data_IF_040161074105
#
_entry.id   IF_040161074105
#
_cell.length_a   1.000
_cell.length_b   1.000
_cell.length_c   1.000
_cell.angle_alpha   90.00
_cell.angle_beta   90.00
_cell.angle_gamma   90.00
#
_symmetry.space_group_name_H-M   'P 1'
#
loop_
_entity.id
_entity.type
_entity.pdbx_description
1 polymer ?
#
# COMPACT_ATOMS: atom_id res chain seq x y z
N UNK A 1 -13.84 10.46 49.14
CA UNK A 1 -14.70 10.55 47.98
C UNK A 1 -15.06 9.29 47.50
N UNK A 2 -16.39 8.39 47.50
CA UNK A 2 -16.53 7.25 46.62
C UNK A 2 -17.21 7.98 44.78
N UNK A 3 -16.40 7.51 44.28
CA UNK A 3 -16.66 7.80 42.60
C UNK A 3 -17.95 6.95 42.36
N UNK A 4 -18.73 7.40 41.80
CA UNK A 4 -20.21 7.09 40.98
C UNK A 4 -19.59 5.63 39.93
N UNK A 5 -19.92 5.07 40.35
CA UNK A 5 -19.73 3.49 39.40
C UNK A 5 -20.59 4.27 37.78
N UNK A 6 -21.62 5.17 37.89
CA UNK A 6 -22.47 5.74 36.61
C UNK A 6 -21.50 5.92 35.67
N UNK A 7 -20.30 7.04 36.36
CA UNK A 7 -19.77 7.27 35.47
C UNK A 7 -18.72 6.83 34.53
N UNK A 8 -18.55 5.07 34.75
CA UNK A 8 -18.06 4.44 34.15
C UNK A 8 -18.52 3.31 33.36
N UNK A 9 -20.12 3.31 33.26
CA UNK A 9 -21.00 2.58 32.05
C UNK A 9 -20.79 3.13 30.63
N UNK A 10 -20.37 2.08 29.97
CA UNK A 10 -20.08 2.20 28.70
C UNK A 10 -19.10 3.12 27.97
N UNK A 11 -17.69 3.22 28.96
CA UNK A 11 -16.95 3.29 28.65
C UNK A 11 -15.28 2.76 28.61
N UNK A 12 -14.62 2.82 27.42
CA UNK A 12 -13.27 2.11 28.10
C UNK A 12 -11.87 2.89 28.73
N UNK A 13 -12.26 1.82 29.89
CA UNK A 13 -10.69 2.48 30.49
C UNK A 13 -9.54 1.77 31.05
N UNK A 14 -8.91 2.15 30.83
CA UNK A 14 -7.40 1.97 30.67
C UNK A 14 -6.64 2.43 32.03
N UNK A 15 -5.66 1.39 32.31
CA UNK A 15 -5.44 1.89 33.60
C UNK A 15 -3.84 1.06 33.04
N UNK A 16 -2.52 2.43 33.19
CA UNK A 16 -1.12 2.05 32.73
C UNK A 16 -0.24 2.81 33.51
N UNK A 17 0.59 2.03 33.59
CA UNK A 17 2.08 3.07 34.27
C UNK A 17 2.53 4.43 33.43
N UNK A 18 2.56 5.42 33.90
CA UNK A 18 3.09 6.59 33.33
C UNK A 18 4.89 6.83 34.32
N UNK A 19 5.38 6.12 34.74
CA UNK A 19 6.55 6.40 35.74
C UNK A 19 7.28 5.67 34.54
N UNK A 20 8.16 6.88 35.34
CA UNK A 20 9.70 7.15 34.17
C UNK A 20 10.76 5.86 34.30
N UNK A 21 10.75 5.35 35.72
CA UNK A 21 11.48 4.06 35.74
C UNK A 21 11.02 2.58 34.68
N UNK A 22 10.12 2.35 34.26
CA UNK A 22 9.18 1.61 33.85
C UNK A 22 9.90 1.46 32.88
N UNK A 23 10.51 2.16 31.90
CA UNK A 23 10.79 1.71 30.29
C UNK A 23 9.72 1.61 29.42
N UNK A 24 8.65 2.04 29.89
CA UNK A 24 7.01 2.08 29.14
C UNK A 24 7.43 3.39 28.15
N UNK A 25 7.86 4.24 28.18
CA UNK A 25 7.68 5.15 27.47
C UNK A 25 8.95 5.42 26.18
N UNK A 26 8.05 5.59 25.05
CA UNK A 26 8.17 5.03 23.84
C UNK A 26 8.76 7.02 23.15
N UNK A 27 9.45 7.08 22.27
CA UNK A 27 9.59 7.78 21.00
C UNK A 27 8.48 8.29 19.91
N UNK A 28 7.60 9.31 19.67
CA UNK A 28 6.89 9.44 19.00
C UNK A 28 7.01 10.88 18.04
N UNK A 29 6.30 10.58 16.67
CA UNK A 29 7.25 11.60 16.09
C UNK A 29 6.38 13.37 16.83
N UNK A 30 5.41 13.12 18.09
CA UNK A 30 5.11 14.22 18.32
C UNK A 30 5.78 14.05 19.98
N UNK A 31 6.53 13.71 20.29
CA UNK A 31 7.61 13.23 21.40
C UNK A 31 7.41 12.26 22.46
N UNK A 32 8.38 11.97 23.41
CA UNK A 32 8.16 11.11 24.21
C UNK A 32 6.29 10.83 25.01
N UNK A 33 5.69 9.18 24.91
CA UNK A 33 4.71 8.75 24.93
C UNK A 33 4.77 8.06 25.48
N UNK A 34 3.48 7.83 26.84
CA UNK A 34 3.60 6.28 27.87
C UNK A 34 3.09 5.20 26.66
N UNK A 35 2.93 4.07 26.76
CA UNK A 35 2.85 2.94 25.79
C UNK A 35 1.29 2.65 26.35
N UNK A 36 0.49 3.26 27.14
CA UNK A 36 -0.65 3.46 27.42
C UNK A 36 -1.32 4.08 26.79
N UNK A 37 -0.78 5.60 26.80
CA UNK A 37 -1.25 6.54 25.83
C UNK A 37 -1.05 6.14 24.46
N UNK A 38 -0.13 5.53 23.80
CA UNK A 38 -0.72 4.53 22.32
C UNK A 38 -1.19 3.68 22.15
N UNK A 39 -1.51 3.38 23.28
CA UNK A 39 -3.30 2.03 23.07
C UNK A 39 -4.18 3.05 22.91
N UNK A 40 -4.73 4.29 23.91
CA UNK A 40 -5.27 4.75 23.84
C UNK A 40 -5.67 5.66 22.87
N UNK A 41 -4.41 5.81 21.83
CA UNK A 41 -4.52 6.74 20.65
C UNK A 41 -5.21 6.00 19.09
N UNK A 42 -4.08 4.42 19.55
CA UNK A 42 -4.42 3.68 18.81
C UNK A 42 -6.36 2.66 18.46
N UNK A 43 -6.77 2.56 19.71
CA UNK A 43 -8.44 2.42 20.07
C UNK A 43 -9.02 3.74 19.87
N UNK A 44 -8.65 4.98 19.91
CA UNK A 44 -9.41 5.90 19.56
C UNK A 44 -9.32 6.21 18.13
N UNK A 45 -8.19 5.70 17.58
CA UNK A 45 -8.05 5.98 15.78
C UNK A 45 -9.23 4.91 15.62
N UNK A 46 -9.36 3.65 15.57
CA UNK A 46 -10.14 2.45 15.30
C UNK A 46 -11.49 2.68 15.77
N UNK A 47 -11.56 3.11 16.61
CA UNK A 47 -13.40 3.94 17.43
C UNK A 47 -13.58 5.01 16.19
N UNK A 48 -12.71 5.76 15.92
CA UNK A 48 -13.42 7.15 15.25
C UNK A 48 -13.27 6.84 13.66
N UNK A 49 -12.18 5.78 12.70
CA UNK A 49 -12.17 5.28 11.99
C UNK A 49 -12.55 3.95 10.97
N UNK A 50 -13.08 3.16 12.26
CA UNK A 50 -13.77 1.72 12.28
C UNK A 50 -12.27 1.26 12.09
N UNK A 51 -12.28 -0.40 11.25
CA UNK A 51 -11.31 -1.31 10.83
C UNK A 51 -11.24 -1.01 9.45
N UNK A 52 -9.98 -0.88 9.32
CA UNK A 52 -10.00 -0.72 7.48
C UNK A 52 -10.39 -2.05 6.70
N UNK A 53 -11.42 -2.04 5.95
CA UNK A 53 -12.34 -3.50 5.65
C UNK A 53 -11.23 -3.43 4.08
N UNK A 54 -10.44 -4.77 4.49
CA UNK A 54 -10.42 -4.96 2.95
C UNK A 54 -10.83 -5.18 1.63
N UNK A 55 -11.14 -4.38 0.07
CA UNK A 55 -11.84 -4.54 -0.95
C UNK A 55 -11.85 -5.94 -1.75
N UNK A 56 -13.51 -5.85 -1.65
CA UNK A 56 -13.19 -7.36 -2.38
C UNK A 56 -12.07 -8.14 -3.55
N UNK A 57 -11.84 -9.14 -3.27
CA UNK A 57 -10.94 -9.67 -3.81
C UNK A 57 -10.93 -9.76 -5.61
N UNK A 58 -12.00 -9.67 -5.93
CA UNK A 58 -12.80 -9.31 -7.16
C UNK A 58 -12.45 -7.81 -7.71
N UNK A 59 -12.55 -7.10 -6.99
CA UNK A 59 -12.32 -5.78 -7.53
C UNK A 59 -11.15 -5.11 -7.43
N UNK A 60 -10.00 -6.29 -6.20
CA UNK A 60 -8.61 -6.31 -6.92
C UNK A 60 -8.19 -7.11 -8.13
N UNK A 61 -8.84 -7.75 -8.08
CA UNK A 61 -8.58 -8.77 -9.78
C UNK A 61 -8.36 -7.77 -10.87
N UNK A 62 -9.60 -7.29 -10.99
CA UNK A 62 -10.21 -7.08 -12.07
C UNK A 62 -9.62 -5.58 -12.04
N UNK A 63 -8.86 -4.35 -11.15
CA UNK A 63 -7.84 -3.76 -11.07
C UNK A 63 -6.89 -3.68 -11.43
N UNK A 64 -6.01 -4.77 -11.06
CA UNK A 64 -4.91 -5.84 -11.59
C UNK A 64 -4.69 -5.37 -13.15
N UNK A 65 -6.20 -6.71 -13.57
CA UNK A 65 -6.28 -6.90 -14.82
C UNK A 65 -6.05 -5.50 -15.74
N UNK A 66 -6.71 -4.79 -15.33
CA UNK A 66 -6.87 -2.96 -16.21
C UNK A 66 -5.44 -2.44 -16.40
N UNK A 67 -4.84 -2.78 -14.65
CA UNK A 67 -3.02 -2.38 -14.98
C UNK A 67 -2.50 -2.77 -15.69
N UNK A 68 -2.12 -4.11 -15.89
CA UNK A 68 -1.70 -4.72 -16.91
C UNK A 68 -2.20 -4.81 -18.73
N UNK A 69 -2.88 -4.81 -18.99
CA UNK A 69 -3.33 -4.43 -19.91
C UNK A 69 -3.16 -3.03 -20.31
N UNK A 70 -3.41 -1.67 -19.36
CA UNK A 70 -2.97 -0.67 -19.86
C UNK A 70 -1.22 -0.55 -20.53
N UNK A 71 -0.68 -1.17 -19.23
CA UNK A 71 0.67 -1.56 -19.20
C UNK A 71 0.97 -2.46 -20.55
N UNK A 72 0.69 -3.29 -20.66
CA UNK A 72 0.82 -4.06 -21.82
C UNK A 72 0.70 -3.23 -23.39
N UNK A 73 -0.52 -2.49 -23.44
CA UNK A 73 -0.50 -1.76 -24.56
C UNK A 73 0.14 -0.15 -24.22
N UNK A 74 0.59 -0.02 -23.42
CA UNK A 74 1.97 1.21 -23.31
C UNK A 74 2.96 0.65 -24.11
N UNK A 75 3.70 -0.69 -23.63
CA UNK A 75 4.79 -1.00 -24.17
C UNK A 75 4.40 -1.36 -25.35
N UNK A 76 3.37 -2.20 -25.74
CA UNK A 76 3.11 -2.48 -27.23
C UNK A 76 3.79 -1.53 -28.45
N UNK A 77 3.10 -0.42 -27.83
CA UNK A 77 2.82 0.90 -28.97
C UNK A 77 4.64 1.89 -29.08
N UNK A 78 5.43 0.94 -27.98
CA UNK A 78 6.87 1.81 -27.70
C UNK A 78 7.85 0.74 -28.50
N UNK A 79 8.30 1.01 -29.22
CA UNK A 79 9.43 0.39 -30.14
C UNK A 79 11.06 0.56 -29.94
N UNK A 80 11.53 1.71 -29.33
CA UNK A 80 12.43 1.43 -28.65
C UNK A 80 13.22 1.23 -27.07
N UNK A 81 13.75 1.15 -26.43
CA UNK A 81 14.38 0.28 -25.54
C UNK A 81 14.28 1.75 -24.51
N UNK A 82 14.66 3.00 -24.90
CA UNK A 82 14.85 4.25 -24.36
C UNK A 82 12.81 4.83 -24.37
N UNK A 83 12.54 4.20 -25.35
CA UNK A 83 10.70 4.70 -25.20
C UNK A 83 10.27 3.91 -24.00
N UNK A 84 10.37 3.16 -23.99
CA UNK A 84 9.71 1.76 -22.85
C UNK A 84 10.27 2.28 -21.51
N UNK A 85 11.74 2.56 -21.58
CA UNK A 85 11.99 3.12 -19.78
C UNK A 85 11.28 4.24 -19.33
N UNK A 86 11.15 5.30 -20.50
CA UNK A 86 10.33 6.48 -20.02
C UNK A 86 9.17 6.08 -20.10
N UNK A 87 8.56 5.81 -20.70
CA UNK A 87 6.98 5.33 -21.05
C UNK A 87 6.49 4.38 -19.27
N UNK A 88 7.26 3.40 -18.79
CA UNK A 88 7.34 2.81 -17.61
C UNK A 88 7.59 3.66 -16.49
N UNK A 89 8.57 4.64 -16.59
CA UNK A 89 8.95 5.83 -15.69
C UNK A 89 7.69 6.76 -15.23
N UNK A 90 6.74 7.55 -16.89
CA UNK A 90 5.70 8.15 -16.76
C UNK A 90 4.50 7.10 -16.10
N UNK A 91 4.41 5.94 -16.44
CA UNK A 91 3.55 5.15 -15.64
C UNK A 91 3.35 4.84 -14.02
N UNK A 92 4.80 4.50 -13.75
CA UNK A 92 5.05 4.83 -12.16
C UNK A 92 4.74 6.02 -11.39
N UNK A 93 5.06 7.37 -11.71
CA UNK A 93 5.17 8.60 -11.63
C UNK A 93 3.80 8.75 -11.69
N UNK A 94 2.75 8.41 -12.51
CA UNK A 94 1.22 8.82 -12.85
C UNK A 94 0.51 7.74 -11.58
N UNK A 95 0.85 6.77 -11.48
CA UNK A 95 0.31 5.71 -10.68
C UNK A 95 0.35 5.47 -9.14
N UNK A 96 1.67 6.29 -8.41
CA UNK A 96 2.06 6.57 -7.37
C UNK A 96 1.21 7.29 -6.73
N UNK A 97 0.90 8.45 -6.82
CA UNK A 97 -0.05 9.73 -6.44
C UNK A 97 -1.51 8.92 -6.52
N UNK A 98 -1.48 8.56 -7.25
CA UNK A 98 -3.06 7.83 -7.30
C UNK A 98 -3.29 6.43 -6.32
N UNK A 99 -1.92 5.40 -6.16
CA UNK A 99 -1.57 4.68 -5.06
C UNK A 99 -1.89 5.51 -4.00
N UNK A 100 -1.31 6.46 -3.36
CA UNK A 100 -1.18 7.11 -2.02
C UNK A 100 -2.90 7.74 -1.86
N UNK A 101 -3.61 8.06 -2.98
CA UNK A 101 -4.97 8.73 -2.79
C UNK A 101 -6.03 7.58 -2.58
N UNK A 102 -5.65 6.30 -3.05
CA UNK A 102 -6.49 5.12 -3.14
C UNK A 102 -6.18 4.11 -2.03
N UNK A 103 -5.06 4.70 -1.19
CA UNK A 103 -4.37 3.84 -0.01
C UNK A 103 -5.59 3.99 1.35
N UNK A 104 -6.21 5.30 1.54
CA UNK A 104 -7.03 5.62 2.29
C UNK A 104 -8.48 4.75 2.37
N UNK A 105 -8.37 4.00 1.47
CA UNK A 105 -9.95 2.80 0.89
C UNK A 105 -8.93 1.45 1.24
N UNK A 106 -7.83 1.25 1.51
CA UNK A 106 -7.75 -0.12 2.02
C UNK A 106 -6.58 -0.84 0.52
N UNK A 107 -6.77 -0.13 -0.82
CA UNK A 107 -6.03 -0.50 -1.76
C UNK A 107 -4.59 -0.05 -2.07
N UNK A 108 -4.34 -1.29 -1.80
CA UNK A 108 -2.52 -1.34 -1.95
C UNK A 108 -2.50 -1.40 -3.72
N UNK A 109 -1.95 -0.84 -4.72
CA UNK A 109 -1.41 -1.11 -6.06
C UNK A 109 -0.02 -1.57 -6.37
N UNK A 110 -0.65 -3.11 -6.75
CA UNK A 110 0.55 -3.92 -6.85
C UNK A 110 1.21 -3.39 -8.32
N UNK A 111 2.16 -3.08 -8.81
CA UNK A 111 2.75 -2.75 -9.90
C UNK A 111 3.44 -3.79 -10.51
N UNK A 112 4.27 -4.60 -9.34
CA UNK A 112 5.45 -5.45 -9.60
C UNK A 112 4.87 -6.45 -10.64
N UNK A 113 3.91 -7.01 -10.57
CA UNK A 113 3.37 -8.17 -11.42
C UNK A 113 3.06 -7.42 -12.73
N UNK A 114 2.62 -6.57 -13.08
CA UNK A 114 2.24 -5.89 -14.33
C UNK A 114 3.68 -6.06 -15.14
N UNK A 115 4.42 -5.25 -14.02
CA UNK A 115 5.83 -4.94 -14.83
C UNK A 115 6.74 -6.45 -15.32
N UNK A 116 6.41 -6.92 -13.96
CA UNK A 116 7.40 -8.17 -14.16
C UNK A 116 6.88 -8.95 -15.35
N UNK A 117 5.11 -9.29 -16.31
CA UNK A 117 4.74 -9.59 -16.86
C UNK A 117 4.73 -9.45 -18.41
N UNK A 118 4.95 -7.67 -18.44
CA UNK A 118 5.11 -7.64 -19.80
C UNK A 118 7.11 -7.48 -19.73
N UNK A 119 7.83 -7.31 -18.82
CA UNK A 119 9.51 -7.67 -19.04
C UNK A 119 9.78 -9.21 -19.27
N UNK A 120 9.12 -10.42 -18.78
CA UNK A 120 8.94 -11.16 -19.08
C UNK A 120 8.53 -11.78 -20.87
N UNK A 121 7.79 -11.22 -20.75
CA UNK A 121 7.23 -11.35 -22.60
C UNK A 121 8.07 -10.61 -23.70
N UNK A 122 8.37 -9.71 -22.96
CA UNK A 122 9.13 -8.64 -24.38
C UNK A 122 10.84 -9.32 -24.06
N UNK A 123 11.38 -10.16 -23.18
CA UNK A 123 12.56 -10.90 -23.31
C UNK A 123 12.28 -11.99 -24.19
N UNK A 124 10.97 -12.54 -24.06
CA UNK A 124 11.21 -14.22 -24.56
C UNK A 124 10.79 -13.59 -26.03
N UNK A 125 9.82 -13.13 -26.64
CA UNK A 125 9.85 -11.96 -27.64
C UNK A 125 11.22 -11.97 -28.36
N UNK A 126 12.31 -11.01 -27.71
CA UNK A 126 13.30 -11.01 -28.30
C UNK A 126 14.15 -12.04 -28.51
N UNK A 127 14.10 -12.82 -27.45
CA UNK A 127 14.78 -14.45 -27.75
C UNK A 127 14.15 -15.13 -29.21
N UNK A 128 12.87 -14.96 -29.50
CA UNK A 128 12.63 -16.07 -30.24
C UNK A 128 13.03 -15.00 -31.84
N UNK A 129 13.29 -13.72 -31.87
CA UNK A 129 13.46 -13.10 -33.20
C UNK A 129 15.09 -13.13 -33.49
N UNK A 130 15.75 -13.46 -32.53
CA UNK A 130 17.28 -13.29 -32.13
C UNK A 130 17.69 -15.02 -32.46
N UNK A 131 17.00 -15.64 -32.13
CA UNK A 131 16.65 -17.61 -32.35
C UNK A 131 16.50 -17.69 -34.28
N UNK A 132 14.98 -16.94 -34.73
CA UNK A 132 14.41 -17.22 -36.28
C UNK A 132 15.26 -15.86 -37.27
N UNK A 133 15.81 -14.94 -36.63
CA UNK A 133 17.08 -14.18 -37.48
C UNK A 133 18.43 -14.67 -37.03
N UNK A 134 18.97 -16.07 -36.49
CA UNK A 134 20.54 -16.63 -36.53
C UNK A 134 20.32 -17.61 -38.23
N UNK A 135 19.57 -17.51 -39.04
CA UNK A 135 19.83 -18.66 -39.76
C UNK A 135 19.73 -18.05 -41.27
N UNK A 136 20.01 -16.51 -42.07
CA UNK A 136 20.62 -16.46 -42.78
C UNK A 136 21.89 -15.38 -43.08
#
# INVERSE_FOLDING_TARGET
SKLDPSLLKDRIVVIGGSFAENRDNYLTPIGMMPGAMILINAMHSLLQYGQMERPSPWLLYGLELVLILIASVIFALTETFAAKLISGLVTLILLLPLTFSFFKYGLWLDFALPLLGVQIHETVTRWERTLAGGHT
#
